data_IF_916986648364
#
_entry.id   IF_916986648364
#
_cell.length_a   1.000
_cell.length_b   1.000
_cell.length_c   1.000
_cell.angle_alpha   90.00
_cell.angle_beta   90.00
_cell.angle_gamma   90.00
#
_symmetry.space_group_name_H-M   'P 1'
#
loop_
_entity.id
_entity.type
_entity.pdbx_description
1 polymer ?
#
# COMPACT_ATOMS: atom_id res chain seq x y z
N UNK A 1 -26.46 6.53 21.49
CA UNK A 1 -26.16 7.53 21.64
C UNK A 1 -25.06 8.16 21.74
N UNK A 2 -24.34 7.00 22.74
CA UNK A 2 -22.66 8.14 23.44
C UNK A 2 -22.01 7.87 22.29
N UNK A 3 -22.03 6.73 21.27
CA UNK A 3 -20.93 6.72 20.06
C UNK A 3 -20.93 7.60 19.06
N UNK A 4 -22.43 8.44 18.19
CA UNK A 4 -22.38 9.68 17.59
C UNK A 4 -21.84 10.86 18.49
N UNK A 5 -22.30 10.66 19.32
CA UNK A 5 -21.39 12.22 19.58
C UNK A 5 -19.71 11.84 20.45
N UNK A 6 -19.09 10.34 20.55
CA UNK A 6 -17.78 10.34 20.30
C UNK A 6 -17.33 10.55 18.86
N UNK A 7 -18.16 10.69 18.25
CA UNK A 7 -17.32 10.00 16.13
C UNK A 7 -17.77 11.53 16.43
N UNK A 8 -18.98 12.68 16.63
CA UNK A 8 -18.84 13.92 16.24
C UNK A 8 -17.78 14.81 17.26
N UNK A 9 -17.39 14.84 18.08
CA UNK A 9 -16.06 15.06 19.19
C UNK A 9 -15.03 14.43 18.43
N UNK A 10 -14.38 13.27 18.03
CA UNK A 10 -13.44 12.95 17.77
C UNK A 10 -12.95 13.85 16.18
N UNK A 11 -14.26 13.67 15.20
CA UNK A 11 -14.48 13.96 13.98
C UNK A 11 -14.16 15.76 13.74
N UNK A 12 -14.40 16.53 15.11
CA UNK A 12 -14.83 18.03 14.86
C UNK A 12 -12.79 18.19 15.30
N UNK A 13 -12.43 17.79 16.35
CA UNK A 13 -10.50 17.92 16.58
C UNK A 13 -10.05 17.30 15.47
N UNK A 14 -9.91 16.23 14.55
CA UNK A 14 -9.53 15.22 13.66
C UNK A 14 -9.27 16.45 12.20
N UNK A 15 -10.58 16.93 12.05
CA UNK A 15 -10.28 17.81 10.74
C UNK A 15 -10.00 19.28 11.83
N UNK A 16 -9.90 19.94 12.71
CA UNK A 16 -9.15 20.89 12.98
C UNK A 16 -8.00 20.73 13.17
N UNK A 17 -7.74 19.60 13.55
CA UNK A 17 -5.56 19.10 13.69
C UNK A 17 -5.75 18.77 11.95
N UNK A 18 -6.35 18.40 10.97
CA UNK A 18 -5.97 18.06 9.89
C UNK A 18 -5.60 19.25 9.16
N UNK A 19 -6.47 20.77 9.41
CA UNK A 19 -6.11 21.65 8.84
C UNK A 19 -4.79 22.71 9.60
N UNK A 20 -4.72 22.59 10.90
CA UNK A 20 -3.59 22.81 11.92
C UNK A 20 -2.59 22.30 10.89
N UNK A 21 -2.06 20.73 11.16
CA UNK A 21 -0.54 20.28 10.63
C UNK A 21 -0.99 20.57 9.12
N UNK A 22 -1.45 19.89 7.87
CA UNK A 22 -1.74 20.31 6.83
C UNK A 22 -1.02 21.89 6.59
N UNK A 23 -1.33 22.88 7.02
CA UNK A 23 -0.99 23.84 6.73
C UNK A 23 0.57 24.17 7.38
N UNK A 24 0.85 24.29 8.27
CA UNK A 24 1.73 24.01 9.31
C UNK A 24 3.20 23.71 8.33
N UNK A 25 2.61 22.33 7.56
CA UNK A 25 3.57 21.36 6.75
C UNK A 25 3.63 21.94 5.50
N UNK A 26 2.79 22.60 4.91
CA UNK A 26 3.01 23.40 3.56
C UNK A 26 3.42 24.77 4.00
N UNK A 27 3.27 25.39 5.19
CA UNK A 27 4.20 26.66 5.34
C UNK A 27 5.82 26.30 5.21
N UNK A 28 6.31 24.93 5.58
CA UNK A 28 7.61 24.70 6.00
C UNK A 28 8.13 24.65 4.18
N UNK A 29 7.42 23.50 3.61
CA UNK A 29 7.90 22.59 2.12
C UNK A 29 7.24 23.42 1.62
N UNK A 30 6.77 24.45 1.48
CA UNK A 30 5.61 24.75 0.47
C UNK A 30 4.06 24.30 -0.44
N UNK A 31 3.55 25.33 -1.13
CA UNK A 31 2.57 24.15 -1.88
C UNK A 31 2.61 23.76 -2.82
N UNK A 32 4.17 23.59 -3.48
CA UNK A 32 4.39 23.36 -5.57
C UNK A 32 4.03 21.66 -5.29
N UNK A 33 3.72 21.05 -4.30
CA UNK A 33 3.61 19.50 -3.89
C UNK A 33 2.66 19.10 -2.79
N UNK A 34 1.66 18.25 -2.68
CA UNK A 34 0.12 18.17 -1.57
C UNK A 34 1.19 17.56 -0.56
N UNK A 35 2.39 18.09 -0.18
CA UNK A 35 2.85 17.52 1.35
C UNK A 35 2.29 17.53 2.79
N UNK A 36 1.06 18.54 2.90
CA UNK A 36 0.41 18.51 3.96
C UNK A 36 -0.68 17.36 3.96
N UNK A 37 -0.88 17.56 2.74
CA UNK A 37 -2.34 15.94 2.67
C UNK A 37 -1.63 14.36 2.81
N UNK A 38 -0.35 14.85 2.15
CA UNK A 38 0.83 13.46 2.14
C UNK A 38 0.70 12.92 3.20
N UNK A 39 1.48 13.94 4.21
CA UNK A 39 1.52 14.08 5.73
C UNK A 39 0.65 13.40 6.69
N UNK A 40 -0.63 14.00 6.49
CA UNK A 40 -1.86 13.79 7.60
C UNK A 40 -2.52 12.35 7.07
N UNK A 41 -2.49 12.30 5.79
CA UNK A 41 -2.99 10.62 5.50
C UNK A 41 -1.87 9.21 6.29
N UNK A 42 -0.26 9.82 6.07
CA UNK A 42 0.69 8.94 6.34
C UNK A 42 0.60 8.66 7.86
N UNK A 43 0.91 9.97 8.27
CA UNK A 43 1.18 9.93 9.98
C UNK A 43 -0.33 9.51 10.49
N UNK A 44 -1.60 9.92 9.87
CA UNK A 44 -2.72 8.95 10.31
C UNK A 44 -2.84 7.74 10.09
N UNK A 45 -2.36 7.28 9.02
CA UNK A 45 -2.46 6.05 8.74
C UNK A 45 -1.73 4.84 9.69
N UNK A 46 -0.71 5.35 9.86
CA UNK A 46 0.44 5.30 10.83
C UNK A 46 -0.18 4.71 12.74
N UNK A 47 -1.30 5.88 12.92
CA UNK A 47 -1.95 5.78 13.56
C UNK A 47 -2.82 4.88 13.90
N UNK A 48 -3.78 4.95 12.87
CA UNK A 48 -4.73 4.00 13.35
C UNK A 48 -4.32 2.59 13.09
N UNK A 49 -3.29 2.37 12.56
CA UNK A 49 -2.73 0.98 12.46
C UNK A 49 -2.32 0.54 14.21
N UNK A 50 -1.35 1.38 14.80
CA UNK A 50 -0.70 1.26 16.35
C UNK A 50 -1.83 1.50 17.06
N UNK A 51 -2.69 2.37 16.97
CA UNK A 51 -3.83 2.40 18.09
C UNK A 51 -5.45 0.85 17.91
N UNK A 52 -5.46 0.80 16.63
CA UNK A 52 -5.93 -0.67 16.42
C UNK A 52 -5.34 -1.74 17.39
N UNK A 53 -4.27 -2.25 17.00
CA UNK A 53 -3.20 -2.69 17.96
C UNK A 53 -3.93 -2.79 19.52
N UNK A 54 -3.72 -1.78 20.12
CA UNK A 54 -3.91 -1.42 21.58
C UNK A 54 -5.81 -1.40 21.50
N UNK A 55 -6.41 -0.71 20.86
CA UNK A 55 -7.51 -0.70 21.15
C UNK A 55 -8.73 -2.03 21.49
N UNK A 56 -8.02 -2.75 20.00
CA UNK A 56 -8.81 -4.52 20.24
C UNK A 56 -8.18 -5.03 20.89
N UNK A 57 -7.14 -5.15 21.62
CA UNK A 57 -6.35 -5.99 22.55
C UNK A 57 -6.76 -5.87 23.95
N UNK A 58 -7.04 -4.36 24.31
CA UNK A 58 -7.58 -4.45 25.43
C UNK A 58 -8.96 -4.61 25.58
N UNK A 59 -9.42 -5.34 26.51
CA UNK A 59 -10.87 -5.80 27.15
C UNK A 59 -11.57 -4.95 28.14
N UNK A 60 -11.63 -3.64 27.68
CA UNK A 60 -11.82 -2.39 28.50
C UNK A 60 -13.22 -2.28 28.49
N UNK A 61 -14.29 -1.58 29.09
CA UNK A 61 -16.16 -1.75 29.35
C UNK A 61 -16.03 -0.76 28.51
N UNK A 62 -15.62 0.21 28.08
CA UNK A 62 -15.75 1.33 27.04
C UNK A 62 -14.78 1.44 25.75
N UNK A 63 -14.80 0.20 25.86
CA UNK A 63 -13.77 0.45 24.26
C UNK A 63 -14.39 0.51 22.76
N UNK A 64 -15.38 0.28 22.80
CA UNK A 64 -16.55 0.57 22.09
C UNK A 64 -16.67 2.18 21.67
N UNK A 65 -16.76 3.20 22.39
CA UNK A 65 -16.69 4.59 22.00
C UNK A 65 -15.43 5.16 22.16
N UNK A 66 -14.35 4.69 22.61
CA UNK A 66 -13.26 5.24 22.56
C UNK A 66 -13.10 4.42 20.90
N UNK A 67 -12.74 3.61 20.69
CA UNK A 67 -12.78 3.11 19.27
C UNK A 67 -13.73 4.42 18.53
N UNK A 68 -15.03 4.31 18.06
CA UNK A 68 -15.70 5.21 17.75
C UNK A 68 -15.09 7.09 17.59
N UNK A 69 -14.47 7.14 18.83
CA UNK A 69 -13.92 8.44 19.43
C UNK A 69 -12.70 8.69 18.10
N UNK A 70 -11.83 7.86 18.45
CA UNK A 70 -10.44 7.68 18.13
C UNK A 70 -10.15 7.15 16.57
N UNK A 71 -10.57 6.25 16.05
CA UNK A 71 -10.38 5.48 15.01
C UNK A 71 -11.33 6.43 13.96
N UNK A 72 -13.02 6.42 14.35
CA UNK A 72 -13.99 6.62 13.17
C UNK A 72 -13.89 8.17 13.22
N UNK A 73 -14.17 9.06 14.28
CA UNK A 73 -14.08 10.07 14.81
C UNK A 73 -12.81 11.18 14.27
N UNK A 74 -11.53 10.82 14.77
CA UNK A 74 -10.55 11.96 14.85
C UNK A 74 -9.86 11.09 13.65
N UNK A 75 -9.00 10.05 13.88
CA UNK A 75 -8.46 9.51 12.53
C UNK A 75 -9.05 9.45 11.54
N UNK A 76 -9.95 9.22 10.89
CA UNK A 76 -11.10 8.98 9.78
C UNK A 76 -11.31 10.93 9.60
N UNK A 77 -11.63 11.80 10.28
CA UNK A 77 -11.62 13.06 10.04
C UNK A 77 -10.02 13.93 9.74
N UNK A 78 -9.06 13.59 10.49
CA UNK A 78 -7.63 13.82 10.51
C UNK A 78 -7.03 13.34 9.17
N UNK A 79 -7.50 11.93 8.59
CA UNK A 79 -7.32 11.80 7.16
C UNK A 79 -8.05 12.35 5.93
N UNK A 80 -7.35 12.25 4.35
CA UNK A 80 -8.53 12.63 3.47
C UNK A 80 -8.39 12.21 2.43
N UNK A 81 -9.13 11.49 2.00
CA UNK A 81 -9.26 10.77 0.24
C UNK A 81 -9.77 12.16 -0.59
N UNK A 82 -10.40 13.06 -0.19
CA UNK A 82 -11.34 13.72 -1.31
C UNK A 82 -10.28 15.00 -1.39
N UNK A 83 -9.62 15.42 -0.52
CA UNK A 83 -8.81 16.19 -0.85
C UNK A 83 -7.43 15.61 -1.73
N UNK A 84 -6.74 14.75 -1.26
CA UNK A 84 -6.10 14.19 -2.18
C UNK A 84 -6.08 14.09 -3.62
N UNK A 85 -7.41 13.48 -3.90
CA UNK A 85 -8.30 13.00 -5.13
C UNK A 85 -8.29 14.52 -6.05
N UNK A 86 -8.30 15.67 -5.19
CA UNK A 86 -8.52 17.01 -5.67
C UNK A 86 -7.13 17.32 -6.05
N UNK A 87 -6.59 17.61 -5.31
CA UNK A 87 -4.99 18.23 -5.37
C UNK A 87 -4.37 16.97 -6.55
N UNK A 88 -4.72 15.69 -6.84
CA UNK A 88 -4.28 14.93 -7.29
C UNK A 88 -4.42 15.61 -9.40
N UNK A 89 -6.16 16.03 -9.31
CA UNK A 89 -6.89 15.99 -10.46
C UNK A 89 -6.54 17.96 -10.57
N UNK A 90 -5.82 18.70 -9.71
CA UNK A 90 -5.26 20.10 -10.48
C UNK A 90 -3.89 19.51 -10.87
N UNK A 91 -3.25 18.80 -10.35
CA UNK A 91 -1.98 18.16 -11.18
C UNK A 91 -1.98 18.08 -12.46
N UNK A 92 -3.12 17.32 -12.78
CA UNK A 92 -3.33 17.09 -13.82
C UNK A 92 -3.99 17.96 -14.90
N UNK A 93 -4.23 18.79 -14.53
CA UNK A 93 -4.76 20.18 -14.99
C UNK A 93 -4.04 21.28 -15.37
N UNK A 94 -2.99 21.14 -14.31
CA UNK A 94 -1.73 22.34 -14.46
C UNK A 94 -0.56 20.90 -15.70
N UNK A 95 -1.15 20.17 -16.08
CA UNK A 95 0.11 19.54 -16.85
C UNK A 95 1.16 18.55 -16.33
N UNK A 96 1.18 18.98 -14.86
CA UNK A 96 2.19 18.35 -14.08
C UNK A 96 1.88 16.93 -13.98
N UNK A 97 2.31 16.10 -14.84
CA UNK A 97 1.79 14.53 -14.68
C UNK A 97 2.76 13.79 -13.75
N UNK A 98 4.23 14.51 -13.67
CA UNK A 98 5.37 13.58 -12.99
C UNK A 98 4.76 13.70 -11.50
N UNK A 99 4.25 14.97 -10.81
CA UNK A 99 3.83 15.08 -9.64
C UNK A 99 2.38 14.67 -9.34
N UNK A 100 1.39 14.58 -10.25
CA UNK A 100 0.32 13.93 -10.36
C UNK A 100 0.19 12.30 -9.73
N UNK A 101 1.49 11.70 -10.81
CA UNK A 101 1.86 10.41 -10.60
C UNK A 101 2.59 10.19 -9.49
N UNK A 102 3.00 10.79 -9.20
CA UNK A 102 4.19 10.98 -7.46
C UNK A 102 3.44 10.59 -6.46
N UNK A 103 2.09 11.83 -6.35
CA UNK A 103 1.19 11.99 -5.49
C UNK A 103 0.61 10.73 -5.18
N UNK A 104 -0.23 9.61 -6.29
CA UNK A 104 -1.23 9.00 -5.95
C UNK A 104 -0.39 7.47 -5.44
N UNK A 105 1.26 7.61 -6.16
CA UNK A 105 2.23 6.81 -6.01
C UNK A 105 2.32 6.52 -4.19
N UNK A 106 3.30 7.96 -3.41
CA UNK A 106 3.40 8.20 -2.71
C UNK A 106 2.27 8.20 -1.66
N UNK A 107 1.10 8.32 -2.06
CA UNK A 107 0.03 8.43 -1.05
C UNK A 107 -0.26 6.87 -0.93
N UNK A 108 -0.75 6.32 -1.72
CA UNK A 108 -0.69 4.59 -1.34
C UNK A 108 -0.39 3.88 -0.69
N UNK A 109 1.28 4.08 -1.12
CA UNK A 109 2.55 3.51 -0.65
C UNK A 109 2.51 3.44 0.78
N UNK A 110 3.17 4.91 0.74
CA UNK A 110 3.24 5.60 2.36
C UNK A 110 2.35 4.97 3.39
N UNK A 111 0.51 5.25 3.08
CA UNK A 111 0.15 5.13 3.82
C UNK A 111 -0.42 3.63 4.34
N UNK A 112 0.02 2.69 3.00
CA UNK A 112 0.09 1.03 2.98
C UNK A 112 1.02 0.99 4.04
N UNK A 113 1.75 1.59 4.13
CA UNK A 113 3.18 1.09 4.73
C UNK A 113 3.04 1.69 6.37
N UNK A 114 2.64 2.92 6.22
CA UNK A 114 2.32 3.42 8.00
C UNK A 114 1.47 2.34 8.61
N UNK A 115 0.31 2.08 7.90
CA UNK A 115 -0.84 1.32 8.24
C UNK A 115 -0.25 0.18 8.91
N UNK A 116 0.62 -0.36 7.98
CA UNK A 116 1.60 -2.25 8.43
C UNK A 116 2.32 -1.96 9.87
N UNK A 117 3.45 -0.66 9.78
CA UNK A 117 3.95 -0.56 10.73
C UNK A 117 3.70 -0.07 11.95
N UNK A 118 2.29 1.02 11.68
CA UNK A 118 1.59 1.15 12.99
C UNK A 118 1.30 -0.05 13.86
N UNK A 119 0.50 -1.23 12.73
CA UNK A 119 0.24 -2.47 13.18
C UNK A 119 1.25 -3.06 13.89
N UNK A 120 2.67 -3.20 13.22
CA UNK A 120 3.43 -4.41 14.35
C UNK A 120 4.17 -3.84 15.28
N UNK A 121 3.93 -2.67 15.00
CA UNK A 121 4.54 -1.56 16.22
C UNK A 121 3.94 -1.62 17.60
N UNK A 122 2.56 -1.59 17.31
CA UNK A 122 1.66 -1.16 18.63
C UNK A 122 1.23 -2.84 18.66
N UNK A 123 1.50 -3.78 18.26
CA UNK A 123 1.08 -4.74 18.66
C UNK A 123 2.36 -5.21 19.17
N UNK A 124 3.37 -5.56 19.03
CA UNK A 124 4.95 -5.31 19.59
C UNK A 124 4.71 -4.90 21.34
N UNK A 125 4.02 -3.38 21.17
CA UNK A 125 4.47 -2.73 22.47
C UNK A 125 3.08 -3.53 23.92
N UNK A 126 1.68 -4.06 22.85
CA UNK A 126 0.16 -4.14 23.47
C UNK A 126 0.55 -6.02 23.71
N UNK A 127 0.97 -6.98 22.89
CA UNK A 127 0.42 -8.14 22.95
C UNK A 127 2.14 -9.01 23.62
N UNK A 128 1.30 -9.69 24.61
CA UNK A 128 2.53 -10.71 25.27
C UNK A 128 2.91 -11.83 24.62
N UNK A 129 2.08 -12.20 23.38
CA UNK A 129 2.73 -13.17 22.28
C UNK A 129 3.49 -13.20 21.08
N UNK A 130 4.33 -14.03 21.50
CA UNK A 130 5.39 -14.42 20.21
C UNK A 130 4.65 -15.13 19.27
N UNK A 131 4.60 -13.54 18.50
CA UNK A 131 3.82 -13.50 17.11
C UNK A 131 4.11 -14.51 16.10
N UNK A 132 2.95 -15.37 15.50
CA UNK A 132 3.01 -16.05 14.43
C UNK A 132 3.40 -15.28 13.16
N UNK A 133 3.31 -14.20 13.03
CA UNK A 133 3.85 -13.38 12.07
C UNK A 133 5.34 -12.43 12.09
N UNK A 134 5.74 -12.64 13.64
CA UNK A 134 7.52 -12.69 13.82
C UNK A 134 8.28 -13.52 13.59
N UNK A 135 7.30 -14.91 14.18
CA UNK A 135 8.62 -15.59 14.80
C UNK A 135 8.93 -16.82 13.88
N UNK A 136 8.29 -16.47 12.62
CA UNK A 136 8.87 -16.95 11.46
C UNK A 136 8.84 -16.72 10.30
N UNK A 137 9.28 -15.34 10.04
CA UNK A 137 10.03 -14.40 9.31
C UNK A 137 8.55 -14.20 8.37
N UNK A 138 8.86 -12.86 7.63
CA UNK A 138 7.62 -12.01 7.01
C UNK A 138 7.28 -13.07 5.40
N UNK A 139 5.97 -13.52 5.49
CA UNK A 139 5.75 -14.16 4.52
C UNK A 139 5.01 -13.09 3.59
N UNK A 140 4.71 -11.86 3.89
CA UNK A 140 4.59 -11.08 2.65
C UNK A 140 5.50 -10.47 2.03
N UNK A 141 6.83 -10.11 2.97
CA UNK A 141 8.19 -9.87 2.24
C UNK A 141 8.43 -10.35 1.05
N UNK A 142 8.40 -11.73 1.19
CA UNK A 142 8.87 -12.70 -0.13
C UNK A 142 7.87 -12.62 -1.13
N UNK A 143 6.47 -12.56 -0.62
CA UNK A 143 5.15 -12.02 -1.74
C UNK A 143 5.55 -10.58 -2.45
N UNK A 144 6.24 -9.58 -1.79
CA UNK A 144 6.98 -8.13 -2.56
C UNK A 144 8.16 -8.39 -3.26
N UNK A 145 8.93 -9.18 -2.92
CA UNK A 145 10.13 -9.47 -3.33
C UNK A 145 10.14 -10.48 -4.60
N UNK A 146 9.07 -11.01 -4.76
CA UNK A 146 8.49 -12.20 -5.93
C UNK A 146 7.90 -10.56 -7.11
N UNK A 147 7.15 -9.76 -6.50
CA UNK A 147 6.67 -8.75 -7.58
C UNK A 147 7.36 -7.76 -8.00
N UNK A 148 8.37 -7.36 -6.93
CA UNK A 148 9.82 -6.66 -7.57
C UNK A 148 10.50 -7.34 -8.47
N UNK A 149 11.03 -8.79 -8.30
CA UNK A 149 11.75 -9.83 -8.97
C UNK A 149 10.83 -9.78 -10.67
N UNK A 150 9.21 -9.91 -10.66
CA UNK A 150 8.36 -9.85 -11.65
C UNK A 150 8.48 -8.94 -12.26
N UNK A 151 8.53 -7.70 -12.28
CA UNK A 151 8.19 -6.43 -12.74
C UNK A 151 10.06 -6.17 -13.25
N UNK A 152 11.29 -6.79 -12.17
CA UNK A 152 12.32 -6.38 -12.72
C UNK A 152 12.28 -7.57 -14.52
N UNK A 153 12.07 -8.25 -14.11
CA UNK A 153 12.42 -9.48 -14.99
C UNK A 153 11.81 -8.97 -16.50
N UNK A 154 9.82 -8.94 -16.12
CA UNK A 154 9.18 -8.12 -17.25
C UNK A 154 9.99 -7.00 -18.36
N UNK A 155 10.34 -5.89 -17.57
CA UNK A 155 11.68 -5.07 -18.05
C UNK A 155 12.62 -5.44 -19.05
N UNK A 156 13.31 -6.52 -17.90
CA UNK A 156 14.39 -7.22 -18.49
C UNK A 156 14.52 -7.86 -20.44
N UNK A 157 12.91 -8.18 -20.23
CA UNK A 157 12.22 -9.36 -21.40
C UNK A 157 11.72 -8.47 -22.33
N UNK A 158 11.00 -6.93 -21.85
CA UNK A 158 10.86 -6.39 -22.61
C UNK A 158 11.89 -6.06 -23.67
N UNK A 159 12.84 -5.07 -23.46
CA UNK A 159 14.23 -4.95 -23.39
C UNK A 159 14.90 -5.89 -24.66
N UNK A 160 14.46 -7.11 -24.02
CA UNK A 160 15.66 -8.30 -24.90
C UNK A 160 14.50 -8.32 -26.44
N UNK A 161 13.07 -8.35 -26.13
CA UNK A 161 12.67 -8.79 -26.96
C UNK A 161 12.66 -7.19 -28.54
N UNK A 162 12.83 -6.12 -27.72
CA UNK A 162 13.27 -4.95 -28.82
C UNK A 162 14.67 -5.18 -29.45
N UNK A 163 15.71 -5.76 -28.97
CA UNK A 163 17.01 -5.96 -29.09
C UNK A 163 16.80 -7.16 -30.23
N UNK A 164 15.83 -8.31 -30.01
CA UNK A 164 16.41 -8.97 -30.71
C UNK A 164 15.15 -8.93 -32.10
N UNK A 165 14.27 -7.89 -32.52
CA UNK A 165 12.97 -7.86 -33.29
C UNK A 165 12.32 -8.62 -32.96
N UNK A 166 11.82 -9.30 -31.81
CA UNK A 166 10.91 -10.82 -31.35
C UNK A 166 9.26 -10.23 -32.13
N UNK A 167 8.56 -11.31 -32.50
CA UNK A 167 7.20 -11.23 -32.95
C UNK A 167 6.25 -11.19 -31.62
N UNK A 168 5.42 -10.60 -32.01
CA UNK A 168 4.26 -10.25 -31.00
C UNK A 168 4.07 -12.01 -30.18
N UNK A 169 3.67 -12.36 -30.60
CA UNK A 169 3.50 -13.80 -30.30
C UNK A 169 4.04 -14.55 -29.59
N UNK A 170 5.68 -14.35 -30.21
CA UNK A 170 6.41 -15.05 -29.09
C UNK A 170 6.25 -13.77 -27.88
N UNK A 171 6.17 -13.02 -27.83
CA UNK A 171 6.29 -11.90 -26.24
C UNK A 171 5.28 -12.20 -25.31
N UNK A 172 3.99 -12.40 -25.73
CA UNK A 172 2.87 -12.58 -25.34
C UNK A 172 3.34 -13.95 -24.49
N UNK A 173 3.64 -14.82 -25.14
CA UNK A 173 3.73 -16.34 -24.46
C UNK A 173 5.05 -16.44 -23.80
N UNK A 174 6.06 -15.74 -23.89
CA UNK A 174 7.08 -15.61 -23.05
C UNK A 174 6.38 -15.17 -21.69
N UNK A 175 5.88 -13.88 -21.75
CA UNK A 175 5.39 -13.14 -20.65
C UNK A 175 4.61 -13.95 -19.86
N UNK A 176 3.48 -14.64 -20.68
CA UNK A 176 2.46 -15.57 -20.15
C UNK A 176 3.18 -16.47 -19.27
N UNK A 177 4.14 -17.15 -19.51
CA UNK A 177 4.49 -18.45 -19.14
C UNK A 177 5.54 -17.52 -17.81
N UNK A 178 6.39 -16.45 -17.73
CA UNK A 178 7.42 -15.77 -16.78
C UNK A 178 6.00 -15.48 -15.42
N UNK A 179 4.53 -15.16 -15.88
CA UNK A 179 3.91 -15.04 -14.86
C UNK A 179 3.38 -16.06 -14.39
N UNK A 180 3.26 -16.93 -15.04
CA UNK A 180 2.70 -18.10 -14.35
C UNK A 180 3.78 -19.02 -13.46
N UNK A 181 4.86 -18.99 -13.65
CA UNK A 181 6.08 -19.41 -13.17
C UNK A 181 5.99 -18.84 -11.64
N UNK A 182 6.18 -17.33 -11.60
CA UNK A 182 6.54 -16.43 -10.73
C UNK A 182 5.21 -16.65 -9.69
N UNK A 183 4.03 -16.66 -10.46
CA UNK A 183 2.71 -16.70 -9.30
C UNK A 183 2.70 -18.19 -8.87
N UNK A 184 2.69 -19.18 -9.47
CA UNK A 184 2.96 -20.47 -9.32
C UNK A 184 3.89 -20.66 -8.03
N UNK A 185 5.05 -20.43 -8.39
CA UNK A 185 6.19 -20.41 -7.70
C UNK A 185 5.71 -20.20 -6.27
N UNK A 186 6.22 -18.04 -6.13
CA UNK A 186 5.64 -17.84 -5.36
C UNK A 186 4.25 -18.51 -3.90
N UNK A 187 3.30 -18.64 -4.91
CA UNK A 187 2.16 -19.12 -3.83
C UNK A 187 2.38 -20.21 -3.56
N UNK A 188 3.13 -21.38 -4.44
CA UNK A 188 3.16 -22.53 -3.24
C UNK A 188 4.07 -22.51 -2.32
N UNK A 189 5.30 -21.51 -2.64
CA UNK A 189 6.68 -21.21 -1.46
C UNK A 189 5.47 -20.70 -0.07
N UNK A 190 4.56 -19.68 -0.30
CA UNK A 190 3.98 -19.02 0.59
C UNK A 190 2.89 -19.91 1.27
N UNK A 191 2.19 -20.86 0.34
CA UNK A 191 1.83 -21.55 1.07
C UNK A 191 1.60 -22.95 1.68
N UNK A 192 3.28 -23.34 1.53
CA UNK A 192 4.21 -24.41 2.15
C UNK A 192 5.00 -23.45 3.39
N UNK A 193 5.12 -22.14 3.29
CA UNK A 193 5.78 -21.25 4.98
C UNK A 193 4.57 -21.10 5.98
N UNK A 194 3.12 -21.57 5.37
CA UNK A 194 1.79 -21.21 6.11
C UNK A 194 0.91 -22.55 6.34
N UNK A 195 1.64 -23.59 5.86
CA UNK A 195 0.86 -24.74 6.44
C UNK A 195 1.46 -25.03 7.77
N UNK A 196 2.10 -24.26 8.15
CA UNK A 196 2.47 -24.63 9.88
C UNK A 196 1.14 -24.23 10.40
N UNK A 197 0.67 -22.91 9.77
CA UNK A 197 -0.40 -22.49 10.11
C UNK A 197 -1.62 -22.62 9.96
N UNK A 198 -2.10 -23.99 9.77
CA UNK A 198 -3.03 -24.77 9.20
C UNK A 198 -4.67 -23.76 8.62
N UNK A 199 -3.84 -23.01 7.74
CA UNK A 199 -4.64 -22.24 6.50
C UNK A 199 -5.78 -23.46 6.03
N UNK A 200 -7.17 -23.17 5.87
CA UNK A 200 -8.25 -23.24 5.48
C UNK A 200 -7.79 -23.38 3.78
N UNK A 201 -8.59 -24.26 2.57
CA UNK A 201 -8.58 -23.82 1.34
C UNK A 201 -8.37 -22.58 0.84
N UNK A 202 -9.62 -22.40 1.39
CA UNK A 202 -10.32 -21.15 0.70
C UNK A 202 -9.13 -19.73 1.05
N UNK A 203 -8.58 -19.94 2.39
CA UNK A 203 -7.32 -18.71 2.55
C UNK A 203 -6.04 -19.00 1.55
N UNK A 204 -6.06 -20.38 1.05
CA UNK A 204 -4.87 -20.25 -0.05
C UNK A 204 -5.22 -20.16 -1.70
N UNK A 205 -6.55 -20.13 -1.75
CA UNK A 205 -7.44 -19.51 -3.06
C UNK A 205 -7.08 -18.22 -3.25
N UNK A 206 -7.38 -17.52 -1.75
CA UNK A 206 -7.26 -15.81 -1.75
C UNK A 206 -6.42 -15.45 -1.82
N UNK A 207 -5.02 -15.81 -1.30
CA UNK A 207 -3.85 -15.90 -1.32
C UNK A 207 -3.31 -15.78 -3.20
N UNK A 208 -3.88 -17.00 -3.60
CA UNK A 208 -2.99 -16.87 -4.85
C UNK A 208 -3.47 -15.81 -5.94
N UNK A 209 -5.37 -16.07 -5.74
CA UNK A 209 -5.56 -14.84 -6.57
C UNK A 209 -5.42 -13.61 -6.12
N UNK A 210 -5.17 -13.27 -5.28
CA UNK A 210 -4.31 -11.93 -4.92
C UNK A 210 -2.92 -11.91 -5.63
N UNK A 211 -2.31 -12.68 -5.13
CA UNK A 211 -0.58 -13.02 -5.74
C UNK A 211 -1.22 -13.08 -7.34
N UNK A 212 -1.98 -13.52 -7.95
CA UNK A 212 -2.18 -13.74 -9.66
C UNK A 212 -2.28 -12.10 -9.88
N UNK A 213 -3.15 -11.44 -9.28
CA UNK A 213 -3.83 -10.21 -9.58
C UNK A 213 -2.80 -9.23 -9.67
N UNK A 214 -2.14 -8.87 -8.51
CA UNK A 214 -0.77 -8.13 -8.34
C UNK A 214 0.32 -8.51 -9.32
N UNK A 215 0.82 -9.77 -9.85
CA UNK A 215 1.63 -10.27 -10.85
C UNK A 215 1.12 -9.83 -12.22
N UNK A 216 0.24 -9.57 -12.58
CA UNK A 216 -0.72 -9.50 -13.74
C UNK A 216 -0.29 -8.08 -13.53
N UNK A 217 -0.72 -7.12 -12.87
CA UNK A 217 -0.22 -5.59 -12.80
C UNK A 217 0.90 -5.11 -12.65
N UNK A 218 1.89 -5.47 -11.90
CA UNK A 218 3.22 -5.81 -11.71
C UNK A 218 4.07 -6.08 -13.65
N UNK A 219 3.31 -7.04 -14.27
CA UNK A 219 4.51 -7.34 -14.92
C UNK A 219 4.48 -6.54 -16.77
N UNK A 220 2.44 -5.78 -16.49
CA UNK A 220 2.10 -4.86 -17.25
C UNK A 220 2.69 -3.88 -17.01
N UNK A 221 3.23 -3.34 -15.55
CA UNK A 221 3.90 -2.02 -15.38
C UNK A 221 4.89 -2.27 -16.31
N UNK A 222 5.85 -3.29 -15.86
CA UNK A 222 7.23 -3.45 -16.16
C UNK A 222 7.42 -3.88 -18.02
N UNK A 223 6.67 -4.16 -18.47
CA UNK A 223 6.38 -3.59 -19.96
C UNK A 223 6.30 -2.21 -20.28
N UNK A 224 5.64 -1.82 -19.72
CA UNK A 224 5.07 -0.36 -20.18
C UNK A 224 6.36 0.57 -20.12
N UNK A 225 7.36 0.49 -18.57
CA UNK A 225 8.11 0.77 -18.04
C UNK A 225 9.10 1.09 -19.39
N UNK A 226 9.65 -0.65 -19.87
CA UNK A 226 11.13 -1.06 -20.64
C UNK A 226 10.56 -0.06 -22.03
N UNK A 227 9.68 -0.18 -22.33
CA UNK A 227 8.65 0.07 -23.50
C UNK A 227 9.15 1.97 -23.51
N UNK A 228 8.58 2.70 -22.69
CA UNK A 228 8.74 4.02 -22.35
C UNK A 228 10.27 4.13 -22.45
N UNK A 229 11.19 3.48 -21.65
CA UNK A 229 12.71 3.90 -21.21
C UNK A 229 13.17 3.63 -23.11
N UNK A 230 12.76 2.86 -23.26
CA UNK A 230 13.83 2.19 -24.92
C UNK A 230 13.21 3.56 -25.63
N UNK A 231 11.95 4.13 -25.82
CA UNK A 231 11.58 5.02 -26.88
C UNK A 231 12.65 6.71 -26.11
N UNK A 232 12.79 6.89 -24.89
CA UNK A 232 13.58 7.97 -24.46
C UNK A 232 15.08 7.74 -25.01
N UNK A 233 15.84 6.61 -25.75
CA UNK A 233 17.15 6.46 -26.20
C UNK A 233 17.89 6.70 -24.93
N UNK A 234 17.73 6.58 -23.59
CA UNK A 234 18.71 6.30 -22.49
C UNK A 234 19.41 5.18 -22.57
N UNK A 235 19.13 4.47 -23.09
CA UNK A 235 19.97 2.73 -22.99
C UNK A 235 20.77 2.28 -24.60
N UNK A 236 20.72 3.06 -25.53
CA UNK A 236 20.96 2.79 -26.71
C UNK A 236 22.59 2.70 -27.22
#
# INVERSE_FOLDING_TARGET
MNQLIAIALGGSLGAVTRFLVANGIYAVLGRSFPYGTLFVNVSGSFLMGFLTALLMLQRFVYAAEYRALILVGFLGAYTTFSTFALETFYLFEESNLLKAFLNIFLSTVLCLVGVWFGLVWGRMIFANDVYPWLGHGMPYADMALGLVVAFLLALLAEFAFMRLNSAPELRAVVLVLLLGVLTISSTLWLAFRLSEIRLELHGLLSIFAINALFGVAVVWLGTLVGNWLWQLNLLR
#
